data_IF_257566038934
#
_entry.id   IF_257566038934
#
_cell.length_a   1.000
_cell.length_b   1.000
_cell.length_c   1.000
_cell.angle_alpha   90.00
_cell.angle_beta   90.00
_cell.angle_gamma   90.00
#
_symmetry.space_group_name_H-M   'P 1'
#
loop_
_entity.id
_entity.type
_entity.pdbx_description
1 polymer ?
#
# COMPACT_ATOMS: atom_id res chain seq x y z
N UNK A 1 17.69 -5.19 -26.45
CA UNK A 1 17.87 -6.27 -25.31
C UNK A 1 17.62 -5.52 -24.35
N UNK A 2 17.17 -5.96 -22.90
CA UNK A 2 17.25 -5.60 -21.73
C UNK A 2 18.96 -5.10 -21.13
N UNK A 3 19.14 -4.57 -20.35
CA UNK A 3 20.94 -4.94 -19.44
C UNK A 3 20.11 -5.94 -18.16
N UNK A 4 20.85 -6.95 -18.15
CA UNK A 4 20.71 -8.05 -16.83
C UNK A 4 21.72 -7.80 -16.08
N UNK A 5 21.45 -8.63 -14.98
CA UNK A 5 22.27 -8.59 -13.81
C UNK A 5 22.02 -8.99 -12.80
N UNK A 6 22.60 -9.39 -12.05
CA UNK A 6 22.67 -10.16 -10.73
C UNK A 6 22.27 -11.44 -10.55
N UNK A 7 21.84 -11.84 -9.34
CA UNK A 7 21.81 -13.39 -9.37
C UNK A 7 22.88 -13.88 -8.51
N UNK A 8 23.15 -13.37 -7.74
CA UNK A 8 24.77 -13.42 -7.04
C UNK A 8 24.31 -13.80 -6.01
N UNK A 9 25.21 -13.98 -4.56
CA UNK A 9 24.55 -14.00 -3.20
C UNK A 9 24.09 -12.74 -2.43
N UNK A 10 24.42 -11.28 -3.25
CA UNK A 10 24.62 -9.83 -2.68
C UNK A 10 22.93 -9.37 -3.22
N UNK A 11 22.63 -10.07 -4.82
CA UNK A 11 21.85 -8.89 -5.58
C UNK A 11 21.03 -10.07 -6.56
N UNK A 12 19.37 -10.19 -6.43
CA UNK A 12 18.63 -10.96 -6.96
C UNK A 12 18.51 -10.58 -8.39
N UNK A 13 18.20 -11.37 -9.06
CA UNK A 13 18.54 -11.13 -10.90
C UNK A 13 17.28 -9.80 -11.29
N UNK A 14 18.11 -9.08 -12.08
CA UNK A 14 17.12 -8.20 -12.22
C UNK A 14 17.30 -7.60 -13.71
N UNK A 15 16.36 -7.17 -14.50
CA UNK A 15 16.14 -6.57 -15.88
C UNK A 15 16.48 -4.81 -15.81
N UNK A 16 16.79 -4.35 -16.66
CA UNK A 16 16.59 -2.78 -17.05
C UNK A 16 16.81 -2.77 -18.69
N UNK A 17 15.07 -1.94 -18.67
CA UNK A 17 14.30 -2.05 -19.96
C UNK A 17 14.72 -0.39 -19.94
N UNK A 18 15.64 0.42 -21.73
CA UNK A 18 15.42 1.29 -21.67
C UNK A 18 14.76 1.35 -23.09
N UNK A 19 14.15 2.70 -23.03
CA UNK A 19 12.61 3.24 -24.11
C UNK A 19 13.40 4.45 -24.52
N UNK A 20 13.60 4.79 -25.89
CA UNK A 20 13.61 6.08 -26.51
C UNK A 20 12.33 6.86 -25.95
N UNK A 21 10.94 6.36 -26.16
CA UNK A 21 10.14 7.12 -26.10
C UNK A 21 8.82 5.78 -25.24
N UNK A 22 8.04 6.44 -24.63
CA UNK A 22 7.32 5.77 -24.62
C UNK A 22 5.77 6.42 -24.50
N UNK A 23 5.02 6.33 -24.86
CA UNK A 23 3.34 7.01 -24.89
C UNK A 23 2.93 7.68 -23.82
N UNK A 24 2.75 8.67 -23.63
CA UNK A 24 1.90 9.18 -21.98
C UNK A 24 3.24 9.00 -21.01
N UNK A 25 4.06 8.81 -21.32
CA UNK A 25 5.38 8.56 -20.22
C UNK A 25 6.36 9.22 -20.32
N UNK A 26 6.68 9.55 -21.69
CA UNK A 26 8.27 10.67 -22.10
C UNK A 26 9.25 9.32 -22.75
N UNK A 27 10.38 10.60 -22.86
CA UNK A 27 11.81 10.45 -23.38
C UNK A 27 12.48 9.48 -23.10
N UNK A 28 13.07 8.86 -23.11
CA UNK A 28 14.64 8.13 -22.50
C UNK A 28 13.92 7.46 -21.06
N UNK A 29 12.95 6.67 -21.14
CA UNK A 29 12.54 5.98 -19.99
C UNK A 29 13.08 4.71 -19.69
N UNK A 30 13.46 4.37 -18.78
CA UNK A 30 13.82 3.34 -18.12
C UNK A 30 13.29 2.76 -17.20
N UNK A 31 12.89 1.15 -17.52
CA UNK A 31 12.10 0.52 -16.55
C UNK A 31 13.57 -0.52 -16.02
N UNK A 32 12.79 -0.95 -14.62
CA UNK A 32 13.54 -1.83 -13.71
C UNK A 32 12.75 -2.93 -13.34
N UNK A 33 13.01 -4.24 -13.32
CA UNK A 33 12.54 -4.94 -13.27
C UNK A 33 13.35 -6.19 -11.92
N UNK A 34 12.58 -6.83 -11.18
CA UNK A 34 13.50 -7.45 -10.23
C UNK A 34 13.02 -8.90 -9.68
N UNK A 35 13.81 -9.78 -10.02
CA UNK A 35 13.09 -11.41 -9.38
C UNK A 35 13.58 -11.30 -8.00
N UNK A 36 13.34 -11.66 -7.18
CA UNK A 36 13.34 -11.62 -5.33
C UNK A 36 13.58 -13.25 -5.14
N UNK A 37 12.53 -13.66 -6.32
CA UNK A 37 12.29 -15.48 -6.09
C UNK A 37 13.53 -15.97 -6.40
N UNK A 38 13.66 -15.56 -7.61
CA UNK A 38 15.31 -16.50 -8.28
C UNK A 38 14.44 -17.37 -9.41
N UNK A 39 13.37 -17.65 -9.37
CA UNK A 39 12.44 -17.87 -10.43
C UNK A 39 12.30 -17.87 -11.74
N UNK A 40 12.76 -16.57 -12.28
CA UNK A 40 12.14 -16.26 -13.65
C UNK A 40 11.39 -15.50 -13.47
N UNK A 41 10.51 -15.45 -12.29
CA UNK A 41 9.52 -14.10 -12.52
C UNK A 41 9.83 -12.96 -12.15
N UNK A 42 9.84 -11.80 -12.88
CA UNK A 42 10.09 -10.65 -12.72
C UNK A 42 8.61 -9.45 -12.54
N UNK A 43 9.13 -8.93 -11.66
CA UNK A 43 8.70 -7.86 -11.76
C UNK A 43 9.29 -6.05 -11.46
N UNK A 44 7.83 -5.58 -11.73
CA UNK A 44 8.59 -4.24 -12.18
C UNK A 44 8.85 -3.60 -10.82
N UNK A 45 10.29 -2.85 -10.53
CA UNK A 45 10.35 -2.26 -8.93
C UNK A 45 9.91 -0.30 -9.21
N UNK A 46 9.61 -0.38 -7.72
CA UNK A 46 9.24 1.11 -7.10
C UNK A 46 10.46 1.17 -6.42
N UNK A 47 11.11 0.63 -5.65
CA UNK A 47 12.35 0.99 -4.78
C UNK A 47 13.79 0.00 -5.36
N UNK A 48 14.51 0.95 -6.02
CA UNK A 48 15.95 0.53 -6.59
C UNK A 48 16.59 -0.66 -5.77
N UNK A 49 16.55 -0.69 -4.50
CA UNK A 49 17.27 -1.26 -3.19
C UNK A 49 16.29 -2.11 -2.90
N UNK A 50 15.31 -2.86 -4.16
CA UNK A 50 14.25 -3.95 -3.75
C UNK A 50 15.15 -5.18 -4.28
N UNK A 51 16.63 -4.60 -5.20
CA UNK A 51 17.75 -6.07 -5.10
C UNK A 51 18.72 -6.08 -4.58
N UNK A 52 18.53 -6.41 -3.56
CA UNK A 52 18.96 -6.26 -2.29
C UNK A 52 18.75 -7.41 -1.81
N UNK A 53 19.53 -8.82 -2.11
CA UNK A 53 19.32 -10.10 -1.31
C UNK A 53 19.82 -10.04 -0.46
N UNK A 54 20.62 -9.23 0.40
CA UNK A 54 21.16 -9.04 2.05
C UNK A 54 20.42 -8.60 2.48
N UNK A 55 19.47 -7.63 2.02
CA UNK A 55 18.16 -7.33 2.84
C UNK A 55 17.33 -8.38 3.64
N UNK A 56 17.38 -8.82 2.88
CA UNK A 56 16.31 -10.21 3.72
C UNK A 56 16.83 -11.08 4.68
N UNK A 57 18.11 -11.61 4.51
CA UNK A 57 18.83 -12.28 5.38
C UNK A 57 19.32 -12.27 6.29
N UNK A 58 18.65 -13.14 7.86
CA UNK A 58 19.30 -11.97 9.19
C UNK A 58 20.54 -12.64 9.42
N UNK A 59 21.00 -11.29 9.91
CA UNK A 59 22.56 -11.15 10.24
C UNK A 59 23.79 -11.25 8.66
N UNK A 60 22.74 -11.17 8.21
CA UNK A 60 23.63 -10.00 6.27
C UNK A 60 23.57 -8.79 6.84
N UNK A 61 24.74 -7.82 7.14
CA UNK A 61 24.49 -6.71 7.57
C UNK A 61 25.42 -5.41 6.18
N UNK A 62 26.01 -5.47 5.82
CA UNK A 62 27.17 -4.45 5.23
C UNK A 62 27.97 -5.37 5.11
N UNK A 63 28.47 -5.44 3.54
CA UNK A 63 29.22 -5.51 3.09
C UNK A 63 30.69 -4.78 3.58
N UNK A 64 32.20 -5.62 3.98
CA UNK A 64 33.23 -5.68 4.40
C UNK A 64 33.33 -3.98 3.36
N UNK A 65 33.14 -3.51 2.12
CA UNK A 65 33.21 -2.26 1.31
C UNK A 65 32.38 -1.37 2.04
N UNK A 66 31.20 -1.59 1.99
CA UNK A 66 30.19 -0.68 2.83
C UNK A 66 30.85 -0.19 4.27
N UNK A 67 31.22 -1.16 5.10
CA UNK A 67 32.05 -1.12 6.27
C UNK A 67 32.89 0.21 6.53
N UNK A 68 33.94 -0.30 5.58
CA UNK A 68 35.15 0.82 5.39
C UNK A 68 35.10 1.92 4.78
N UNK A 69 33.89 2.33 4.54
CA UNK A 69 33.28 3.38 3.44
C UNK A 69 33.57 3.62 1.86
N UNK A 70 34.06 2.67 1.43
CA UNK A 70 34.39 2.51 0.01
C UNK A 70 33.55 2.60 -0.74
N UNK A 71 31.89 2.01 -0.23
CA UNK A 71 31.04 2.16 -1.39
C UNK A 71 29.11 2.06 -0.46
N UNK A 72 28.49 2.59 -0.72
CA UNK A 72 27.01 2.35 0.10
C UNK A 72 26.44 1.45 -0.64
N UNK A 73 25.29 0.65 0.47
CA UNK A 73 24.57 -0.05 -0.02
C UNK A 73 24.02 -0.49 -1.35
N UNK A 74 23.42 1.00 -1.87
CA UNK A 74 22.95 1.38 -3.07
C UNK A 74 23.96 0.89 -4.45
N UNK A 75 25.52 1.30 -3.76
CA UNK A 75 26.05 1.19 -4.85
C UNK A 75 27.39 -0.06 -4.63
N UNK A 76 26.17 -0.98 -4.13
CA UNK A 76 26.66 -2.50 -4.14
C UNK A 76 26.39 -3.32 -5.79
N UNK A 77 25.69 -2.60 -6.00
CA UNK A 77 24.73 -3.35 -7.53
C UNK A 77 25.90 -3.45 -8.75
N UNK A 78 26.04 -3.95 -9.78
CA UNK A 78 27.02 -4.39 -10.64
C UNK A 78 26.16 -4.13 -12.15
N UNK A 79 26.18 -3.26 -13.08
CA UNK A 79 25.74 -3.26 -14.22
C UNK A 79 26.15 -4.79 -14.85
N UNK A 80 25.45 -5.13 -16.49
CA UNK A 80 25.51 -6.41 -16.77
C UNK A 80 27.31 -6.82 -17.45
N UNK A 81 27.94 -5.28 -17.39
CA UNK A 81 29.15 -5.17 -17.82
C UNK A 81 30.27 -5.66 -16.92
N UNK A 82 29.51 -5.96 -15.57
CA UNK A 82 30.99 -6.22 -14.25
C UNK A 82 31.40 -4.94 -14.14
N UNK A 83 30.88 -4.00 -14.30
CA UNK A 83 31.05 -2.50 -13.39
C UNK A 83 30.50 -1.82 -12.16
N UNK A 84 31.07 -1.82 -11.21
CA UNK A 84 30.63 -1.27 -10.12
C UNK A 84 30.22 -0.11 -10.13
N UNK A 85 29.35 0.70 -10.59
CA UNK A 85 29.48 2.10 -10.92
C UNK A 85 28.71 2.34 -9.88
N UNK A 86 28.59 3.69 -8.97
CA UNK A 86 28.05 4.42 -8.49
C UNK A 86 26.83 4.51 -9.18
N UNK A 87 26.01 3.59 -9.83
CA UNK A 87 24.50 3.72 -10.77
C UNK A 87 23.80 4.84 -9.27
N UNK A 88 23.06 6.41 -9.76
CA UNK A 88 22.02 6.38 -8.78
C UNK A 88 20.69 5.54 -9.36
N UNK A 89 20.69 5.07 -8.16
CA UNK A 89 20.07 3.95 -8.15
C UNK A 89 18.86 3.71 -9.25
N UNK A 90 18.26 2.99 -9.87
CA UNK A 90 17.42 3.36 -10.95
C UNK A 90 17.33 3.74 -12.35
N UNK A 91 18.68 3.56 -12.32
CA UNK A 91 19.13 4.18 -13.86
C UNK A 91 18.60 5.67 -14.01
N UNK A 92 18.58 7.02 -13.24
CA UNK A 92 18.09 7.72 -13.53
C UNK A 92 18.78 8.33 -14.61
N UNK A 93 18.45 9.13 -15.93
CA UNK A 93 18.43 10.26 -16.45
C UNK A 93 19.10 11.15 -15.62
N UNK A 94 20.10 12.07 -15.99
CA UNK A 94 20.73 12.55 -14.88
C UNK A 94 19.31 13.99 -14.49
N UNK A 95 18.58 13.92 -13.89
CA UNK A 95 17.55 15.02 -13.63
C UNK A 95 16.44 14.73 -13.37
N UNK A 96 16.27 12.89 -13.19
CA UNK A 96 14.87 12.55 -12.33
C UNK A 96 14.72 12.84 -11.30
N UNK A 97 14.47 12.44 -10.43
CA UNK A 97 14.31 12.45 -8.82
C UNK A 97 13.48 11.04 -8.93
N UNK A 98 13.32 10.35 -7.53
CA UNK A 98 13.01 9.10 -7.20
C UNK A 98 11.29 9.04 -7.43
N UNK A 99 10.58 9.94 -7.48
CA UNK A 99 9.33 10.46 -7.18
C UNK A 99 9.04 10.51 -9.02
N UNK A 100 9.73 10.80 -9.39
CA UNK A 100 9.39 10.71 -11.18
C UNK A 100 9.34 9.47 -11.34
N UNK A 101 10.04 8.33 -10.98
CA UNK A 101 10.17 6.92 -11.30
C UNK A 101 8.90 6.53 -10.69
N UNK A 102 8.71 7.04 -9.80
CA UNK A 102 7.27 6.23 -9.02
C UNK A 102 6.61 6.76 -9.46
N UNK A 103 5.91 7.99 -9.91
CA UNK A 103 5.04 8.31 -11.17
C UNK A 103 5.18 7.84 -12.50
N UNK A 104 6.14 7.46 -13.50
CA UNK A 104 6.36 6.70 -14.33
C UNK A 104 5.81 4.88 -14.13
N UNK A 105 6.07 4.44 -12.89
CA UNK A 105 5.89 3.10 -12.22
C UNK A 105 4.56 3.27 -12.67
N UNK A 106 3.50 3.84 -11.89
CA UNK A 106 2.01 4.09 -12.02
C UNK A 106 1.56 3.93 -13.66
N UNK A 107 1.55 5.31 -14.33
CA UNK A 107 1.56 5.08 -15.74
C UNK A 107 1.95 4.34 -16.28
N UNK A 108 3.12 3.40 -16.38
CA UNK A 108 3.26 2.19 -16.95
C UNK A 108 2.39 1.05 -16.63
N UNK A 109 1.68 0.93 -15.46
CA UNK A 109 1.12 -0.47 -15.07
C UNK A 109 -0.66 -0.49 -15.58
N UNK A 110 -1.39 1.36 -16.12
CA UNK A 110 -2.81 1.47 -16.50
C UNK A 110 -2.21 2.81 -17.33
N UNK A 111 -2.70 2.58 -18.47
CA UNK A 111 -2.87 3.67 -19.28
C UNK A 111 -4.24 4.12 -18.84
N UNK A 112 -4.50 5.55 -18.82
CA UNK A 112 -6.10 5.94 -18.42
C UNK A 112 -7.09 6.06 -19.37
N UNK A 113 -8.06 5.55 -18.80
CA UNK A 113 -9.91 5.69 -19.65
C UNK A 113 -10.14 7.10 -19.45
N UNK A 114 -10.43 7.58 -20.91
CA UNK A 114 -10.75 8.89 -20.61
C UNK A 114 -12.58 9.38 -20.24
N UNK A 115 -12.95 9.45 -18.88
CA UNK A 115 -13.80 9.95 -18.40
C UNK A 115 -14.57 10.83 -18.67
N UNK A 116 -14.38 11.69 -19.50
CA UNK A 116 -14.78 13.55 -19.95
C UNK A 116 -16.25 13.82 -18.92
N UNK A 117 -17.38 13.35 -19.27
CA UNK A 117 -18.32 13.45 -18.54
C UNK A 117 -17.99 13.35 -16.54
N UNK A 118 -17.41 12.71 -16.10
CA UNK A 118 -17.13 12.46 -14.95
C UNK A 118 -15.68 13.59 -14.52
N UNK A 119 -14.75 13.73 -15.46
CA UNK A 119 -14.28 15.41 -15.17
C UNK A 119 -14.78 16.23 -15.31
N UNK A 120 -15.68 16.53 -15.67
CA UNK A 120 -16.51 17.86 -16.06
C UNK A 120 -17.46 18.12 -14.53
N UNK A 121 -18.11 16.54 -13.96
CA UNK A 121 -18.54 16.61 -13.12
C UNK A 121 -18.16 17.06 -11.45
N UNK A 122 -17.25 16.82 -11.63
CA UNK A 122 -15.77 17.50 -10.51
C UNK A 122 -14.94 18.71 -10.63
N UNK A 123 -15.31 19.56 -11.97
CA UNK A 123 -15.30 20.37 -12.23
C UNK A 123 -16.35 21.64 -12.25
N UNK A 124 -17.61 21.17 -12.15
CA UNK A 124 -18.78 21.92 -11.74
C UNK A 124 -19.68 21.85 -10.42
N UNK A 125 -18.80 20.93 -9.18
CA UNK A 125 -19.06 20.33 -8.01
C UNK A 125 -20.91 20.30 -7.98
N UNK A 126 -21.08 18.85 -8.88
CA UNK A 126 -22.29 18.55 -8.96
C UNK A 126 -22.77 18.09 -7.40
N UNK A 127 -23.53 18.25 -6.84
CA UNK A 127 -24.12 18.65 -5.11
C UNK A 127 -25.51 17.05 -5.43
N UNK A 128 -25.37 16.67 -6.47
CA UNK A 128 -26.33 14.83 -6.46
C UNK A 128 -24.95 14.17 -5.99
N UNK A 129 -25.41 13.54 -4.74
CA UNK A 129 -24.86 12.43 -4.16
C UNK A 129 -26.03 11.19 -3.47
N UNK A 130 -26.18 10.31 -4.89
CA UNK A 130 -26.81 9.29 -4.56
C UNK A 130 -26.62 8.25 -4.56
N UNK A 131 -24.83 7.94 -4.27
CA UNK A 131 -24.63 6.49 -3.98
C UNK A 131 -23.45 7.04 -2.87
N UNK A 132 -23.94 6.66 -1.66
CA UNK A 132 -22.84 7.23 -0.44
C UNK A 132 -21.38 6.30 -0.83
N UNK A 133 -20.60 6.92 -0.36
CA UNK A 133 -19.14 6.01 -0.53
C UNK A 133 -18.50 6.10 0.97
N UNK A 134 -18.38 5.32 1.76
CA UNK A 134 -17.07 5.49 2.71
C UNK A 134 -15.50 5.73 2.13
N UNK A 135 -14.51 6.46 3.03
CA UNK A 135 -13.27 6.24 2.21
C UNK A 135 -12.27 6.29 3.42
N UNK A 136 -11.24 6.04 2.89
CA UNK A 136 -10.20 5.91 3.90
C UNK A 136 -8.63 6.21 2.61
N UNK A 137 -7.77 6.71 3.71
CA UNK A 137 -6.45 7.08 3.10
C UNK A 137 -5.61 6.54 4.29
N UNK A 138 -4.48 5.67 3.36
CA UNK A 138 -3.40 5.10 4.08
C UNK A 138 -1.97 5.66 3.42
N UNK A 139 -0.89 5.92 4.51
CA UNK A 139 0.13 6.15 3.54
C UNK A 139 1.48 5.43 4.04
N UNK A 140 2.57 5.11 3.03
CA UNK A 140 3.12 4.44 2.89
C UNK A 140 4.79 5.11 2.57
N UNK A 141 5.71 5.21 3.13
CA UNK A 141 7.03 5.63 2.75
C UNK A 141 7.98 4.40 1.74
N UNK A 142 7.53 5.13 0.42
CA UNK A 142 8.28 4.67 -0.47
C UNK A 142 9.83 4.77 -0.59
N UNK A 143 9.94 6.45 -0.67
CA UNK A 143 11.61 6.97 -0.69
C UNK A 143 10.83 8.55 0.53
N UNK A 144 12.32 9.15 0.73
CA UNK A 144 11.88 10.02 1.83
C UNK A 144 11.24 11.31 1.21
N UNK A 145 10.87 11.32 0.11
CA UNK A 145 10.05 12.24 -0.61
C UNK A 145 8.71 11.76 -1.28
N UNK A 146 8.42 10.71 -0.86
CA UNK A 146 7.90 10.03 -2.19
C UNK A 146 7.18 9.21 -1.04
N UNK A 147 5.76 9.04 -1.14
CA UNK A 147 4.66 8.38 -0.23
C UNK A 147 3.40 7.60 -1.49
N UNK A 148 3.34 6.40 -0.77
CA UNK A 148 2.10 6.12 -1.66
C UNK A 148 1.15 6.48 -1.03
N UNK A 149 0.10 6.89 -1.56
CA UNK A 149 -1.52 7.38 -1.13
C UNK A 149 -2.64 5.96 -1.28
N UNK A 150 -2.77 4.86 -0.77
CA UNK A 150 -3.88 3.75 -1.00
C UNK A 150 -4.82 4.66 -0.46
N UNK A 151 -5.61 5.03 -1.59
CA UNK A 151 -6.88 5.65 -1.57
C UNK A 151 -8.09 4.15 -1.76
N UNK A 152 -8.53 4.18 -0.69
CA UNK A 152 -9.70 3.05 -0.43
C UNK A 152 -11.13 3.51 -0.34
N UNK A 153 -11.85 2.63 -1.38
CA UNK A 153 -13.63 3.12 -1.37
C UNK A 153 -14.36 2.40 -0.93
N UNK A 154 -15.03 2.58 -0.11
CA UNK A 154 -16.39 1.34 0.09
C UNK A 154 -17.96 1.86 -0.46
N UNK A 155 -18.89 1.11 -0.92
CA UNK A 155 -19.95 1.48 -1.24
C UNK A 155 -20.74 0.09 -0.91
N UNK A 156 -21.94 0.47 -0.61
CA UNK A 156 -23.36 -0.83 -0.40
C UNK A 156 -23.75 -1.23 -1.25
N UNK A 157 -23.09 -2.23 -1.59
CA UNK A 157 -24.19 -3.29 -2.86
C UNK A 157 -25.44 -2.71 -3.39
N UNK A 158 -26.17 -2.64 -2.08
CA UNK A 158 -27.29 -2.40 -2.47
C UNK A 158 -28.03 -0.77 -3.07
N UNK A 159 -26.90 0.40 -2.94
CA UNK A 159 -27.12 1.34 -3.84
C UNK A 159 -26.44 1.33 -5.34
N UNK A 160 -26.19 0.35 -5.78
CA UNK A 160 -25.55 0.04 -6.81
C UNK A 160 -27.13 -0.59 -8.28
N UNK A 161 -27.24 -0.60 -9.20
CA UNK A 161 -27.86 -1.44 -10.13
C UNK A 161 -27.22 -2.41 -10.78
N UNK A 162 -27.82 -3.52 -10.59
CA UNK A 162 -27.36 -4.93 -10.98
C UNK A 162 -28.02 -5.56 -12.19
N UNK A 163 -27.78 -5.47 -13.07
CA UNK A 163 -28.14 -6.65 -14.46
C UNK A 163 -27.77 -7.89 -14.43
N UNK A 164 -29.05 -9.10 -14.57
CA UNK A 164 -28.88 -10.76 -14.36
C UNK A 164 -28.37 -10.93 -15.77
N UNK A 165 -27.67 -11.85 -16.31
CA UNK A 165 -27.24 -11.89 -17.54
C UNK A 165 -26.60 -13.14 -17.32
N UNK A 166 -26.96 -14.56 -18.23
CA UNK A 166 -26.74 -15.76 -17.74
C UNK A 166 -26.22 -16.35 -16.41
N UNK A 167 -27.04 -15.90 -15.49
CA UNK A 167 -27.00 -16.19 -14.21
C UNK A 167 -26.30 -15.95 -13.06
N UNK A 168 -25.75 -14.72 -13.55
CA UNK A 168 -24.70 -13.57 -13.09
C UNK A 168 -25.39 -12.04 -13.13
N UNK A 169 -25.51 -11.51 -11.56
CA UNK A 169 -25.96 -10.46 -11.38
C UNK A 169 -24.56 -9.21 -11.49
N UNK A 170 -24.66 -8.69 -12.79
CA UNK A 170 -23.46 -7.40 -12.61
C UNK A 170 -24.08 -6.14 -12.72
N UNK A 171 -22.85 -5.06 -11.73
CA UNK A 171 -22.78 -3.98 -11.30
C UNK A 171 -21.64 -3.24 -12.15
N UNK A 172 -21.63 -2.22 -12.86
CA UNK A 172 -20.16 -1.43 -13.19
C UNK A 172 -20.24 0.21 -12.93
N UNK A 173 -19.12 0.43 -12.49
CA UNK A 173 -18.73 1.63 -12.14
C UNK A 173 -17.94 2.50 -12.55
N UNK A 174 -18.21 3.90 -13.47
CA UNK A 174 -17.14 4.38 -14.30
C UNK A 174 -16.40 4.93 -13.17
N UNK A 175 -15.41 5.32 -12.69
CA UNK A 175 -14.90 6.11 -11.71
C UNK A 175 -13.67 7.16 -12.10
N UNK A 176 -13.54 8.02 -11.76
CA UNK A 176 -13.09 9.13 -11.79
C UNK A 176 -12.31 9.85 -10.70
N UNK A 177 -10.80 10.37 -10.48
CA UNK A 177 -10.66 10.78 -9.20
C UNK A 177 -9.38 12.00 -9.82
N UNK A 178 -9.41 13.32 -8.68
CA UNK A 178 -8.23 14.37 -9.19
C UNK A 178 -7.93 14.99 -7.84
N UNK A 179 -6.71 14.86 -8.12
CA UNK A 179 -5.73 15.17 -6.76
C UNK A 179 -5.05 16.56 -7.22
N UNK A 180 -5.60 17.52 -6.38
CA UNK A 180 -5.02 19.36 -6.80
C UNK A 180 -4.34 19.59 -5.51
N UNK A 181 -3.40 20.41 -5.56
CA UNK A 181 -2.89 21.30 -4.48
C UNK A 181 -3.97 22.17 -3.63
N UNK A 182 -3.60 23.04 -3.09
CA UNK A 182 -4.93 24.02 -2.17
C UNK A 182 -4.78 25.25 -3.41
N UNK A 183 -4.04 25.85 -3.83
CA UNK A 183 -3.81 26.64 -5.39
C UNK A 183 -4.49 26.06 -6.45
N UNK A 184 -5.17 25.11 -6.31
CA UNK A 184 -6.10 24.50 -7.47
C UNK A 184 -5.49 23.32 -8.49
N UNK A 185 -3.82 23.75 -8.68
CA UNK A 185 -3.07 22.98 -9.80
C UNK A 185 -3.44 21.45 -9.44
N UNK A 186 -4.26 20.65 -10.74
CA UNK A 186 -3.67 19.25 -10.70
C UNK A 186 -2.58 18.60 -10.49
N UNK A 187 -2.44 17.69 -9.78
CA UNK A 187 -1.27 17.08 -9.19
C UNK A 187 -1.56 15.78 -10.42
N UNK A 188 -2.24 15.13 -10.05
CA UNK A 188 -2.60 13.34 -10.20
C UNK A 188 -4.06 13.47 -10.63
N UNK A 189 -4.00 12.46 -11.57
CA UNK A 189 -5.79 12.00 -12.04
C UNK A 189 -5.66 10.62 -12.30
N UNK A 190 -6.98 10.11 -11.68
CA UNK A 190 -6.90 8.27 -12.25
C UNK A 190 -8.29 7.99 -12.61
N UNK A 191 -8.47 7.15 -13.24
CA UNK A 191 -9.37 6.57 -13.94
C UNK A 191 -9.64 5.12 -13.53
N UNK A 192 -11.23 4.45 -13.73
CA UNK A 192 -10.86 3.30 -13.67
C UNK A 192 -12.46 2.90 -13.96
N UNK A 193 -12.69 1.04 -14.17
CA UNK A 193 -13.58 0.75 -14.45
C UNK A 193 -13.87 -0.55 -13.50
N UNK A 194 -14.77 -0.45 -12.72
CA UNK A 194 -15.01 -1.43 -11.53
C UNK A 194 -16.10 -2.68 -12.02
N UNK A 195 -15.69 -3.60 -12.01
CA UNK A 195 -17.20 -4.61 -12.15
C UNK A 195 -17.33 -5.46 -11.13
N UNK A 196 -18.42 -5.50 -10.48
CA UNK A 196 -18.89 -6.19 -9.64
C UNK A 196 -19.95 -7.39 -9.91
N UNK A 197 -19.45 -8.73 -9.67
CA UNK A 197 -20.13 -9.88 -10.16
C UNK A 197 -20.74 -10.69 -9.41
N UNK A 198 -21.98 -10.84 -9.35
CA UNK A 198 -22.51 -12.12 -7.84
C UNK A 198 -22.92 -13.27 -9.17
N UNK A 199 -23.03 -14.60 -9.08
CA UNK A 199 -24.05 -15.45 -9.04
C UNK A 199 -25.76 -15.17 -8.48
N UNK A 200 -26.30 -15.73 -9.10
CA UNK A 200 -27.75 -15.25 -8.86
C UNK A 200 -27.87 -16.21 -7.43
N UNK A 201 -27.22 -17.10 -7.52
CA UNK A 201 -27.53 -18.17 -6.03
C UNK A 201 -27.05 -17.43 -4.56
N UNK A 202 -26.18 -16.43 -5.05
CA UNK A 202 -25.12 -15.36 -3.76
C UNK A 202 -25.97 -14.05 -4.07
N UNK A 203 -26.45 -13.72 -4.56
CA UNK A 203 -26.60 -12.04 -4.94
C UNK A 203 -27.65 -11.95 -3.31
N UNK A 204 -28.40 -12.10 -3.24
CA UNK A 204 -29.25 -12.04 -2.51
C UNK A 204 -28.78 -12.09 -0.79
N UNK A 205 -27.41 -12.76 -0.61
CA UNK A 205 -26.27 -12.46 0.60
C UNK A 205 -25.85 -11.15 0.35
N UNK A 206 -25.37 -11.38 -1.22
CA UNK A 206 -24.23 -10.06 -1.43
C UNK A 206 -24.81 -8.67 -1.48
N UNK A 207 -26.11 -8.04 -1.65
CA UNK A 207 -26.79 -7.44 -1.70
C UNK A 207 -26.48 -6.64 -0.66
N UNK A 208 -26.53 -6.97 0.61
CA UNK A 208 -26.25 -6.58 1.84
C UNK A 208 -24.94 -6.12 2.29
N UNK A 209 -23.67 -6.59 1.69
CA UNK A 209 -22.65 -6.34 1.83
C UNK A 209 -22.05 -4.76 1.20
N UNK A 210 -20.57 -4.66 1.20
CA UNK A 210 -20.50 -3.46 0.74
C UNK A 210 -19.22 -4.04 -0.13
N UNK A 211 -19.04 -3.32 -1.17
CA UNK A 211 -17.69 -3.61 -2.05
C UNK A 211 -16.65 -2.65 -1.70
N UNK A 212 -15.29 -2.72 -1.69
CA UNK A 212 -14.32 -1.91 -1.97
C UNK A 212 -13.71 -1.89 -3.22
N UNK A 213 -13.37 -1.07 -3.33
CA UNK A 213 -12.30 -0.15 -3.96
C UNK A 213 -10.63 0.23 -3.58
N UNK A 214 -9.68 -0.25 -4.05
CA UNK A 214 -8.49 0.80 -3.57
C UNK A 214 -7.86 0.81 -5.11
N UNK A 215 -7.10 2.59 -4.88
CA UNK A 215 -6.41 2.89 -5.94
C UNK A 215 -5.38 3.50 -5.05
N UNK A 216 -4.03 2.79 -5.56
CA UNK A 216 -2.35 3.59 -4.83
C UNK A 216 -2.04 4.54 -5.73
N UNK A 217 -1.57 5.77 -5.33
CA UNK A 217 -1.35 7.07 -5.91
C UNK A 217 0.19 7.18 -5.13
N UNK A 218 1.01 7.94 -5.88
CA UNK A 218 2.25 8.43 -5.71
C UNK A 218 2.06 10.14 -5.53
N UNK A 219 2.10 10.28 -3.95
CA UNK A 219 2.45 11.62 -3.75
C UNK A 219 3.81 12.27 -2.99
N UNK A 220 4.23 13.77 -3.34
CA UNK A 220 4.90 14.08 -2.10
C UNK A 220 4.42 14.33 -1.02
N UNK A 221 4.82 14.90 0.21
CA UNK A 221 4.70 15.09 1.31
C UNK A 221 4.01 16.84 0.91
N UNK A 222 2.24 16.54 1.60
CA UNK A 222 1.79 18.08 1.40
C UNK A 222 0.20 18.15 1.55
N UNK A 223 -0.39 19.07 1.43
CA UNK A 223 -1.75 19.46 1.26
C UNK A 223 -1.91 19.54 0.06
N UNK A 224 -3.47 18.57 0.15
CA UNK A 224 -3.88 18.66 -1.44
C UNK A 224 -5.30 18.29 -1.09
N UNK A 225 -5.81 18.26 -2.08
CA UNK A 225 -7.75 17.61 -2.40
C UNK A 225 -8.22 16.69 -2.93
N UNK A 226 -8.52 15.80 -2.31
CA UNK A 226 -9.16 14.41 -3.52
C UNK A 226 -10.53 14.80 -3.50
N UNK A 227 -11.24 14.62 -5.26
CA UNK A 227 -12.50 15.07 -5.44
C UNK A 227 -12.06 13.42 -6.37
N UNK A 228 -13.25 12.69 -6.12
CA UNK A 228 -13.56 11.59 -6.56
C UNK A 228 -14.87 11.27 -7.26
N UNK A 229 -15.15 10.82 -8.06
CA UNK A 229 -17.10 10.47 -8.39
C UNK A 229 -16.46 9.00 -9.09
N UNK A 230 -17.97 8.40 -8.58
CA UNK A 230 -18.03 7.40 -9.28
C UNK A 230 -19.68 7.75 -10.17
N UNK A 231 -19.93 6.86 -10.77
CA UNK A 231 -21.27 6.71 -11.79
C UNK A 231 -21.41 5.62 -12.17
N UNK A 232 -22.77 5.03 -11.62
CA UNK A 232 -23.33 3.53 -11.60
C UNK A 232 -23.84 3.62 -13.54
N UNK A 233 -23.20 2.93 -14.40
CA UNK A 233 -23.43 2.49 -15.95
C UNK A 233 -24.66 2.20 -15.90
N UNK A 234 -25.73 1.50 -15.32
CA UNK A 234 -26.78 1.65 -15.26
C UNK A 234 -27.56 2.10 -15.13
N UNK A 235 -27.74 2.68 -14.01
CA UNK A 235 -28.81 3.87 -13.31
C UNK A 235 -28.31 5.21 -13.90
N UNK A 236 -27.13 5.45 -13.87
CA UNK A 236 -26.63 6.64 -14.33
C UNK A 236 -26.39 7.02 -13.25
N UNK A 237 -27.00 6.89 -11.61
CA UNK A 237 -26.63 7.64 -10.33
C UNK A 237 -25.15 7.73 -9.98
N UNK A 238 -24.95 8.96 -9.11
CA UNK A 238 -23.48 9.28 -9.11
C UNK A 238 -23.65 9.37 -7.65
N UNK A 239 -22.12 9.20 -7.02
CA UNK A 239 -21.19 9.44 -5.94
C UNK A 239 -20.28 10.32 -6.15
N UNK A 240 -20.17 11.20 -4.94
CA UNK A 240 -18.87 12.14 -4.85
C UNK A 240 -18.33 12.26 -3.60
N UNK A 241 -17.19 12.07 -3.15
CA UNK A 241 -16.58 12.41 -2.30
C UNK A 241 -15.40 13.85 -2.93
N UNK A 242 -15.41 14.71 -1.73
CA UNK A 242 -14.84 16.06 -1.10
C UNK A 242 -13.77 15.90 -0.39
N UNK A 243 -12.51 15.62 0.02
CA UNK A 243 -11.75 15.57 0.45
C UNK A 243 -10.44 16.32 0.80
N UNK A 244 -9.83 16.61 2.02
CA UNK A 244 -8.65 16.89 2.49
C UNK A 244 -7.93 15.77 2.47
N UNK A 245 -6.69 16.07 1.64
CA UNK A 245 -5.62 15.15 1.84
C UNK A 245 -4.57 15.47 2.57
N UNK A 246 -3.91 14.88 3.80
CA UNK A 246 -2.57 15.45 3.93
C UNK A 246 -1.80 14.68 3.79
N UNK A 247 -0.36 14.44 3.04
CA UNK A 247 0.40 13.59 3.10
C UNK A 247 1.58 13.70 4.25
N UNK A 248 1.95 12.99 4.98
CA UNK A 248 2.77 13.10 5.93
C UNK A 248 4.34 13.15 5.03
N UNK A 249 5.26 14.04 6.13
CA UNK A 249 6.76 14.10 5.76
C UNK A 249 7.08 12.84 6.83
N UNK A 250 8.02 11.74 5.70
CA UNK A 250 9.05 10.97 6.36
C UNK A 250 10.30 11.68 6.52
N UNK A 251 10.76 11.61 8.12
CA UNK A 251 12.10 11.94 8.10
C UNK A 251 13.12 10.86 8.10
N UNK A 252 14.41 11.12 7.59
CA UNK A 252 15.24 10.61 6.98
C UNK A 252 16.13 9.64 8.08
N UNK A 253 16.04 10.44 9.64
CA UNK A 253 16.78 10.10 10.73
C UNK A 253 16.13 9.77 11.51
N UNK A 254 15.01 9.87 11.81
CA UNK A 254 13.71 9.20 12.38
C UNK A 254 12.91 7.94 12.61
N UNK A 255 13.03 7.77 13.88
CA UNK A 255 12.21 6.13 13.79
C UNK A 255 10.58 6.51 13.64
N UNK A 256 10.53 6.17 12.11
CA UNK A 256 8.70 6.64 11.88
C UNK A 256 7.95 5.41 11.11
N UNK A 257 6.64 5.34 11.22
CA UNK A 257 5.82 4.16 10.73
C UNK A 257 5.18 4.68 9.61
N UNK A 258 4.03 3.72 8.79
CA UNK A 258 3.49 4.23 7.81
C UNK A 258 2.24 4.36 8.61
N UNK A 259 0.58 4.63 8.15
CA UNK A 259 -0.51 3.79 8.37
C UNK A 259 -0.83 2.75 9.15
N UNK A 260 -1.27 2.76 10.42
CA UNK A 260 -1.41 1.25 10.69
C UNK A 260 -3.06 0.82 10.30
N UNK A 261 -3.04 -0.25 9.47
CA UNK A 261 -4.14 -0.45 8.88
C UNK A 261 -4.96 -1.55 9.47
N UNK A 262 -5.57 -1.90 9.98
CA UNK A 262 -6.32 -2.57 10.33
C UNK A 262 -7.31 -3.35 9.10
N UNK A 263 -7.14 -4.82 8.92
CA UNK A 263 -7.70 -5.75 8.06
C UNK A 263 -8.60 -6.89 7.99
N UNK A 264 -9.36 -6.69 7.22
CA UNK A 264 -9.93 -8.67 7.11
C UNK A 264 -8.77 -9.50 6.78
N UNK A 265 -8.13 -9.44 5.92
CA UNK A 265 -7.36 -10.42 5.37
C UNK A 265 -5.83 -10.04 4.99
N UNK A 266 -4.63 -10.48 5.17
CA UNK A 266 -3.98 -10.61 4.79
C UNK A 266 -3.24 -11.21 4.70
N UNK A 267 -2.54 -11.62 3.22
CA UNK A 267 -1.97 -12.77 2.42
C UNK A 267 -0.59 -12.80 1.73
N UNK A 268 0.44 -13.30 1.91
CA UNK A 268 1.56 -13.02 0.82
C UNK A 268 1.08 -13.03 -0.67
N UNK A 269 1.75 -12.64 -1.21
CA UNK A 269 1.64 -12.31 -2.86
C UNK A 269 2.42 -13.10 -3.43
N UNK A 270 2.31 -13.88 -4.53
CA UNK A 270 3.60 -14.09 -5.45
C UNK A 270 4.32 -13.04 -6.14
N UNK A 271 5.89 -13.34 -6.27
CA UNK A 271 6.44 -12.31 -6.93
C UNK A 271 5.95 -11.53 -7.73
N UNK A 272 5.63 -12.54 -9.21
CA UNK A 272 4.72 -11.43 -9.88
C UNK A 272 3.50 -10.70 -9.61
N UNK A 273 2.70 -10.76 -8.57
CA UNK A 273 1.70 -9.74 -8.12
C UNK A 273 2.47 -8.44 -7.38
N UNK A 274 3.49 -8.81 -7.05
CA UNK A 274 4.20 -7.32 -6.06
C UNK A 274 3.74 -6.04 -6.48
N UNK A 275 3.29 -5.08 -6.74
CA UNK A 275 3.14 -4.02 -7.56
C UNK A 275 1.91 -3.69 -8.34
N UNK A 276 1.08 -4.95 -8.21
CA UNK A 276 0.11 -5.02 -8.96
C UNK A 276 -1.16 -5.38 -8.47
N UNK A 277 -2.30 -4.63 -9.42
CA UNK A 277 -3.39 -4.90 -8.45
C UNK A 277 -4.19 -3.75 -7.64
N UNK A 278 -4.88 -4.09 -6.95
CA UNK A 278 -5.68 -3.56 -5.65
C UNK A 278 -5.54 -4.50 -4.34
N UNK A 279 -5.23 -3.38 -3.56
CA UNK A 279 -4.86 -4.18 -2.09
C UNK A 279 -3.68 -4.76 -1.88
N UNK A 280 -2.61 -4.88 -2.91
CA UNK A 280 -1.40 -4.99 -2.67
C UNK A 280 -0.49 -3.89 -2.09
N UNK A 281 -0.03 -4.33 -1.13
CA UNK A 281 0.97 -3.23 -0.85
C UNK A 281 2.19 -4.05 0.03
N UNK A 282 3.41 -3.79 -0.74
CA UNK A 282 4.86 -4.46 -0.62
C UNK A 282 4.62 -5.86 -0.90
N UNK A 283 4.77 -6.96 -0.31
CA UNK A 283 4.94 -8.13 -0.82
C UNK A 283 3.12 -8.86 -0.28
N UNK A 284 2.50 -8.23 0.11
CA UNK A 284 1.29 -8.59 0.86
C UNK A 284 0.05 -8.08 0.24
N UNK A 285 -0.97 -8.65 -0.08
CA UNK A 285 -2.63 -8.41 -0.33
C UNK A 285 -3.03 -7.93 1.30
N UNK A 286 -3.26 -6.66 1.37
CA UNK A 286 -4.47 -6.49 2.41
C UNK A 286 -5.19 -5.41 2.35
N UNK A 287 -6.71 -6.01 2.79
CA UNK A 287 -8.13 -6.01 2.38
C UNK A 287 -8.25 -4.79 3.77
N UNK A 288 -8.30 -2.99 3.63
CA UNK A 288 -8.49 -2.83 4.45
C UNK A 288 -9.70 -2.32 4.80
N UNK A 289 -10.33 -2.41 6.35
CA UNK A 289 -11.89 -2.30 7.03
C UNK A 289 -11.76 -0.89 6.48
N UNK A 290 -12.39 0.03 6.30
CA UNK A 290 -12.99 1.16 6.60
C UNK A 290 -13.71 1.59 7.43
N UNK A 291 -14.76 1.05 7.61
CA UNK A 291 -15.42 0.98 9.15
C UNK A 291 -14.68 -0.15 9.75
N UNK A 292 -14.16 -0.31 10.64
CA UNK A 292 -13.24 -1.42 11.47
C UNK A 292 -14.34 -2.24 12.27
N UNK A 293 -15.48 -2.45 12.11
CA UNK A 293 -16.36 -3.70 12.73
C UNK A 293 -15.74 -4.94 12.52
N UNK A 294 -15.99 -5.72 14.15
CA UNK A 294 -15.18 -6.95 13.64
C UNK A 294 -16.40 -8.38 14.42
N UNK A 295 -16.47 -9.46 14.42
CA UNK A 295 -17.43 -9.90 15.54
C UNK A 295 -16.00 -10.54 16.34
N UNK A 296 -16.62 -11.12 17.34
CA UNK A 296 -15.76 -11.70 18.06
C UNK A 296 -14.87 -12.63 17.74
N UNK A 297 -15.21 -13.86 16.61
CA UNK A 297 -15.06 -14.85 16.13
C UNK A 297 -14.13 -14.66 15.20
N UNK A 298 -14.45 -12.89 14.55
CA UNK A 298 -13.02 -12.58 13.29
C UNK A 298 -11.71 -12.71 14.37
N UNK A 299 -10.56 -12.64 13.47
CA UNK A 299 -9.07 -12.22 13.42
C UNK A 299 -8.76 -10.91 13.02
N UNK A 300 -8.38 -9.57 14.10
CA UNK A 300 -7.94 -8.69 13.58
C UNK A 300 -6.95 -8.52 12.80
N UNK A 301 -7.04 -8.74 11.51
CA UNK A 301 -5.41 -8.15 10.62
C UNK A 301 -5.05 -6.95 11.06
N UNK A 302 -3.49 -6.91 10.89
CA UNK A 302 -2.85 -5.54 11.15
C UNK A 302 -1.73 -5.41 10.51
N UNK A 303 -1.63 -5.00 9.47
CA UNK A 303 -0.42 -4.15 8.45
C UNK A 303 0.23 -2.88 9.24
N UNK A 304 1.45 -2.75 9.02
CA UNK A 304 2.36 -1.78 9.63
C UNK A 304 3.81 -1.84 9.09
N UNK A 305 4.41 -0.51 8.36
CA UNK A 305 5.63 -0.76 8.25
C UNK A 305 6.46 0.36 8.70
N UNK A 306 7.79 -0.22 9.41
CA UNK A 306 8.24 0.69 10.77
C UNK A 306 9.87 1.32 9.95
N UNK A 307 10.21 2.50 9.47
CA UNK A 307 11.17 3.19 8.72
C UNK A 307 12.60 3.60 9.92
N UNK A 308 14.01 3.71 9.06
CA UNK A 308 14.67 4.33 9.53
C UNK A 308 15.25 3.61 10.76
N UNK A 309 14.68 2.23 11.15
CA UNK A 309 15.16 1.25 12.51
C UNK A 309 17.10 0.90 11.89
N UNK A 310 17.38 1.48 13.17
CA UNK A 310 18.97 1.28 13.49
C UNK A 310 19.56 -0.42 13.04
N UNK A 311 20.66 -0.68 12.25
CA UNK A 311 21.27 -1.73 12.35
C UNK A 311 22.38 -1.42 13.24
N UNK A 312 22.55 -2.55 13.78
CA UNK A 312 24.18 -2.67 15.60
C UNK A 312 25.22 -2.67 14.72
N UNK A 313 25.95 -2.30 14.66
CA UNK A 313 27.15 -2.23 14.00
C UNK A 313 28.27 -3.73 13.96
N UNK A 314 27.84 -4.48 14.65
CA UNK A 314 28.38 -5.55 15.08
C UNK A 314 27.92 -7.02 14.33
N UNK A 315 26.49 -6.98 15.13
CA UNK A 315 25.80 -8.05 14.88
C UNK A 315 24.98 -7.66 13.43
N UNK A 316 24.94 -6.24 12.82
CA UNK A 316 23.89 -5.73 11.59
C UNK A 316 22.11 -6.14 11.70
N UNK A 317 21.83 -6.36 12.90
CA UNK A 317 20.50 -6.68 12.90
C UNK A 317 19.98 -5.33 14.12
N UNK A 318 18.45 -5.43 13.62
CA UNK A 318 17.83 -4.37 14.63
C UNK A 318 17.64 -4.82 16.02
N UNK A 319 17.48 -4.28 16.58
CA UNK A 319 17.31 -4.37 18.23
C UNK A 319 15.51 -3.87 18.39
N UNK A 320 14.84 -4.04 18.13
CA UNK A 320 13.10 -3.68 18.19
C UNK A 320 12.68 -4.34 19.44
N UNK A 321 11.71 -3.33 20.22
CA UNK A 321 10.18 -3.62 21.03
C UNK A 321 8.88 -3.12 20.09
N UNK A 322 7.97 -4.24 20.03
CA UNK A 322 6.77 -3.67 19.93
C UNK A 322 6.10 -4.54 20.73
N UNK A 323 5.13 -3.07 20.92
CA UNK A 323 3.97 -3.12 22.34
C UNK A 323 2.50 -3.53 21.64
N UNK A 324 1.44 -4.36 21.19
CA UNK A 324 0.14 -3.89 20.90
C UNK A 324 -0.33 -3.86 22.29
N UNK A 325 -1.19 -2.78 22.34
CA UNK A 325 -2.11 -2.62 23.41
C UNK A 325 -3.64 -2.34 22.82
N UNK A 326 -4.35 -3.06 23.63
CA UNK A 326 -6.17 -2.40 23.00
C UNK A 326 -6.44 -1.97 24.37
N UNK A 327 -6.98 -1.24 24.31
CA UNK A 327 -7.72 -0.19 25.00
C UNK A 327 -9.20 -0.05 25.16
N UNK A 328 -10.29 -0.13 26.21
CA UNK A 328 -11.44 0.37 25.96
C UNK A 328 -11.48 1.61 27.01
N UNK A 329 -12.04 2.80 26.69
CA UNK A 329 -12.56 4.01 27.34
C UNK A 329 -11.20 4.30 28.58
N UNK A 330 -9.65 4.23 27.30
CA UNK A 330 -8.61 4.24 28.08
C UNK A 330 -7.81 3.67 28.47
N UNK A 331 -8.82 2.50 29.17
CA UNK A 331 -8.10 1.29 29.68
C UNK A 331 -7.31 0.45 29.09
N UNK A 332 -6.35 0.03 29.26
CA UNK A 332 -6.04 -1.58 28.78
C UNK A 332 -6.41 -3.00 29.22
N UNK A 333 -7.10 -3.72 28.12
CA UNK A 333 -7.73 -4.65 28.35
C UNK A 333 -7.00 -5.93 28.05
N UNK A 334 -6.05 -5.15 27.16
CA UNK A 334 -5.21 -6.51 25.93
C UNK A 334 -3.98 -6.39 26.18
N UNK A 335 -2.95 -6.87 25.86
CA UNK A 335 -1.34 -6.41 25.81
C UNK A 335 -0.69 -7.98 25.14
N UNK A 336 0.42 -7.59 23.84
CA UNK A 336 1.58 -8.60 23.40
C UNK A 336 2.31 -7.58 23.39
N UNK A 337 3.37 -8.42 23.49
CA UNK A 337 4.88 -7.68 23.44
C UNK A 337 5.89 -8.98 22.11
N UNK A 338 6.54 -8.08 21.65
CA UNK A 338 7.38 -8.69 20.22
C UNK A 338 8.64 -7.84 20.55
N UNK A 339 9.36 -9.31 20.79
CA UNK A 339 11.03 -8.21 20.45
C UNK A 339 11.71 -8.70 18.37
N UNK A 340 12.34 -7.66 18.49
CA UNK A 340 13.38 -8.25 16.90
C UNK A 340 13.19 -10.13 16.56
N UNK A 341 13.54 -10.36 17.33
CA UNK A 341 14.05 -12.07 17.02
C UNK A 341 12.71 -13.10 16.16
N UNK A 342 11.90 -12.52 16.92
CA UNK A 342 9.97 -12.78 16.75
C UNK A 342 9.95 -11.94 15.42
N UNK A 343 10.53 -11.03 15.10
CA UNK A 343 10.28 -10.05 13.58
C UNK A 343 10.69 -10.79 12.73
N UNK A 344 12.44 -11.42 12.66
CA UNK A 344 12.94 -12.07 11.68
C UNK A 344 13.41 -11.29 10.60
N UNK A 345 13.55 -9.98 10.85
CA UNK A 345 13.77 -9.23 9.79
C UNK A 345 15.12 -8.20 9.67
N UNK A 346 16.46 -8.46 9.40
CA UNK A 346 17.43 -7.44 9.57
C UNK A 346 17.38 -6.43 8.43
N UNK A 347 16.24 -5.13 8.51
CA UNK A 347 16.16 -4.00 7.67
C UNK A 347 16.50 -2.78 8.64
N UNK A 348 16.49 -1.99 7.83
CA UNK A 348 15.75 -0.63 8.50
C UNK A 348 14.76 -0.39 8.13
N UNK A 349 14.15 -0.67 7.07
CA UNK A 349 12.43 -0.86 6.99
C UNK A 349 12.23 -2.81 7.21
N UNK A 350 10.88 -2.37 8.06
CA UNK A 350 10.39 -3.85 8.51
C UNK A 350 8.63 -4.09 8.62
N UNK A 351 8.41 -4.82 8.17
CA UNK A 351 6.96 -4.66 7.76
C UNK A 351 6.60 -6.09 8.94
N UNK A 352 5.30 -4.91 9.78
CA UNK A 352 4.95 -5.67 10.75
C UNK A 352 2.90 -6.30 10.11
N UNK A 353 2.88 -7.58 10.20
CA UNK A 353 1.71 -8.37 9.70
C UNK A 353 1.64 -9.36 11.14
N UNK A 354 -0.07 -9.19 11.80
CA UNK A 354 -0.42 -9.60 12.98
C UNK A 354 -1.63 -10.21 12.46
N UNK A 355 -2.10 -11.53 13.38
CA UNK A 355 -3.81 -11.57 13.27
C UNK A 355 -4.08 -11.14 15.01
N UNK A 356 -4.59 -10.43 15.24
CA UNK A 356 -4.75 -10.35 16.92
C UNK A 356 -6.48 -11.10 17.39
N UNK A 357 -6.66 -11.66 18.08
CA UNK A 357 -7.32 -12.55 18.35
C UNK A 357 -8.42 -11.75 19.11
N UNK A 358 -9.89 -11.84 18.60
CA UNK A 358 -10.95 -10.56 19.62
C UNK A 358 -11.59 -11.35 20.49
N UNK A 359 -11.43 -12.84 20.37
CA UNK A 359 -12.38 -13.57 21.43
C UNK A 359 -13.10 -13.42 22.67
N UNK A 360 -11.43 -12.83 23.28
CA UNK A 360 -11.79 -12.00 24.72
C UNK A 360 -12.16 -10.91 24.82
N UNK A 361 -12.71 -9.74 23.48
CA UNK A 361 -13.34 -8.79 24.15
C UNK A 361 -14.92 -8.96 24.02
N UNK A 362 -15.58 -7.91 24.62
CA UNK A 362 -16.68 -7.95 24.92
C UNK A 362 -17.41 -6.79 23.80
N UNK A 363 -18.64 -6.61 23.61
CA UNK A 363 -18.78 -5.83 22.37
C UNK A 363 -18.52 -4.61 22.90
N UNK A 364 -18.19 -3.41 21.93
CA UNK A 364 -18.08 -1.90 22.13
C UNK A 364 -16.91 -1.58 21.54
N UNK A 365 -16.77 -0.41 21.61
CA UNK A 365 -15.31 0.65 20.72
C UNK A 365 -14.33 0.10 21.63
N UNK A 366 -13.37 0.30 20.85
CA UNK A 366 -11.74 -0.01 21.54
C UNK A 366 -10.87 0.69 20.45
N UNK A 367 -9.46 1.32 21.29
CA UNK A 367 -8.87 1.74 20.66
C UNK A 367 -7.34 0.74 20.26
N UNK A 368 -6.95 0.15 19.45
CA UNK A 368 -5.16 -0.29 19.18
C UNK A 368 -4.67 0.40 19.25
N UNK A 369 -3.61 0.19 20.04
CA UNK A 369 -2.30 1.02 20.25
C UNK A 369 -1.21 0.40 19.40
N UNK A 370 -0.29 0.41 18.32
CA UNK A 370 1.11 -0.10 18.27
C UNK A 370 1.77 0.54 18.55
N UNK A 371 2.66 0.63 19.79
CA UNK A 371 3.98 1.42 20.53
C UNK A 371 5.41 0.18 20.29
N UNK A 372 6.17 1.16 19.42
CA UNK A 372 7.62 0.56 19.32
C UNK A 372 8.36 1.47 19.76
N UNK A 373 9.80 0.75 20.24
CA UNK A 373 10.98 1.24 20.62
C UNK A 373 11.94 0.47 19.86
N UNK A 374 12.98 1.49 19.34
CA UNK A 374 14.26 0.93 18.98
C UNK A 374 15.32 0.90 20.26
N UNK A 375 15.81 0.33 20.33
CA UNK A 375 16.13 -0.24 21.58
C UNK A 375 17.71 0.44 21.21
N UNK A 376 18.23 0.52 20.20
CA UNK A 376 19.90 1.08 19.87
C UNK A 376 20.20 2.41 19.79
N UNK A 377 18.70 3.47 19.61
CA UNK A 377 18.67 4.45 19.35
C UNK A 377 17.99 5.43 20.92
N UNK A 378 16.78 3.91 21.43
CA UNK A 378 15.61 4.65 22.12
C UNK A 378 14.94 5.86 21.81
N UNK A 379 14.66 5.63 20.17
CA UNK A 379 13.63 6.00 19.48
C UNK A 379 12.28 5.84 19.61
N UNK A 380 11.44 6.32 19.93
CA UNK A 380 10.17 5.56 19.65
C UNK A 380 8.80 6.29 18.74
N UNK A 381 7.89 5.25 17.90
CA UNK A 381 6.92 5.34 17.47
C UNK A 381 5.39 4.57 17.77
N UNK A 382 4.61 5.86 18.02
CA UNK A 382 3.59 4.92 18.27
C UNK A 382 2.48 5.12 17.03
N UNK A 383 1.06 4.23 17.10
CA UNK A 383 0.46 4.18 16.24
C UNK A 383 -0.91 3.77 16.28
N UNK A 384 -1.92 4.37 16.42
CA UNK A 384 -3.57 4.28 17.19
C UNK A 384 -4.28 3.76 15.80
N UNK A 385 -5.25 3.06 16.23
CA UNK A 385 -6.42 2.78 15.24
C UNK A 385 -7.68 2.16 15.97
N UNK A 386 -8.96 3.03 15.70
CA UNK A 386 -10.35 2.62 16.53
C UNK A 386 -10.95 1.65 15.66
N UNK A 387 -11.56 0.47 16.69
CA UNK A 387 -12.30 -0.72 15.91
C UNK A 387 -13.64 -0.92 17.25
N UNK A 388 -14.53 -1.80 16.65
CA UNK A 388 -15.19 -1.77 17.43
C UNK A 388 -15.66 -3.54 17.13
N UNK A 389 -16.26 -4.17 18.37
CA UNK A 389 -16.32 -5.47 18.43
C UNK A 389 -18.11 -5.09 18.51
N UNK A 390 -18.57 -6.31 17.72
CA UNK A 390 -20.06 -6.33 17.48
C UNK A 390 -20.55 -7.23 18.07
N UNK A 391 -22.09 -6.93 18.88
CA UNK A 391 -22.64 -8.39 19.43
C UNK A 391 -22.73 -9.85 18.42
N UNK A 392 -22.18 -11.38 19.08
CA UNK A 392 -22.28 -12.19 18.41
C UNK A 392 -23.75 -12.13 17.77
N UNK A 393 -23.62 -12.62 16.33
CA UNK A 393 -25.22 -12.58 15.98
C UNK A 393 -25.90 -13.62 16.02
N UNK A 394 -27.05 -13.61 16.75
CA UNK A 394 -27.61 -14.41 17.32
C UNK A 394 -28.59 -15.79 15.85
N UNK A 395 -27.85 -16.52 15.19
CA UNK A 395 -28.62 -17.31 14.50
C UNK A 395 -29.85 -17.60 14.87
N UNK A 396 -30.84 -17.55 14.33
CA UNK A 396 -32.24 -17.96 14.50
C UNK A 396 -31.73 -18.96 13.87
N UNK A 397 -32.56 -20.51 14.59
CA UNK A 397 -32.73 -21.56 14.25
C UNK A 397 -33.19 -21.76 13.21
N UNK A 398 -32.93 -22.17 11.76
CA UNK A 398 -33.74 -22.73 10.95
C UNK A 398 -34.76 -23.47 11.17
N UNK A 399 -36.03 -22.75 11.82
CA UNK A 399 -37.37 -24.05 11.74
C UNK A 399 -38.10 -24.30 10.37
#
# INVERSE_FOLDING_TARGET
>A
PPEQGGGSTTTYPWELWRYRHLEDIGDNTELEFVDPSSSGEYHLTMDPGEKDAQAKVPGAGLSTGEMLGLYTKAQRFTNANGTTLPVPIGGLSAGMDEFDNMERYFKVQRPPEHFKDLAEMVSVRILRNQIHMDYRFDFLRVTHDSVLVPITLQVANRDLSFRGKAGVQSAVLNLYGRITTLSGRVVQTFEDVVSRDFPDSLFQSSVNLSSIYQKSVPLRSGLYRLDVVIKDAQSGNVGVIDAALRVPLYEEESLDASSLILADQIHPVPTSQIGQGSFVLDSHKVRPRINPEFSPADKMGIFLQLYNLKLDTESHKTNVSVSYRILKDQQQVWKQDESSEQLQQAREQITIERNLPLASLTPGRYSLEVYVIDLLTNQTVTRTADFAVKPPSIRKPIT
#
